data_IF_940611794643
#
_entry.id   IF_940611794643
#
_cell.length_a   1.000
_cell.length_b   1.000
_cell.length_c   1.000
_cell.angle_alpha   90.00
_cell.angle_beta   90.00
_cell.angle_gamma   90.00
#
_symmetry.space_group_name_H-M   'P 1'
#
loop_
_entity.id
_entity.type
_entity.pdbx_description
1 polymer ?
#
# COMPACT_ATOMS: atom_id res chain seq x y z
N UNK A 1 6.67 18.16 22.83
CA UNK A 1 6.75 18.09 21.36
C UNK A 1 7.19 19.82 21.25
N UNK A 2 8.15 19.99 20.13
CA UNK A 2 8.48 21.56 20.07
C UNK A 2 7.84 21.77 18.50
N UNK A 3 6.80 23.04 18.58
CA UNK A 3 6.22 24.06 17.15
C UNK A 3 7.58 24.89 16.92
N UNK A 4 7.55 25.08 15.78
CA UNK A 4 8.48 25.61 14.80
C UNK A 4 7.43 26.44 14.05
N UNK A 5 8.01 27.60 13.70
CA UNK A 5 7.33 28.12 12.60
C UNK A 5 8.86 29.27 11.86
N UNK A 6 8.68 28.68 10.69
CA UNK A 6 9.81 29.95 10.06
C UNK A 6 9.81 30.70 9.15
N UNK A 7 9.44 31.68 8.79
CA UNK A 7 9.39 32.42 8.06
C UNK A 7 10.25 33.03 7.65
N UNK A 8 10.22 33.28 5.47
CA UNK A 8 11.10 33.75 5.36
C UNK A 8 10.90 34.74 4.08
N UNK A 9 11.12 36.21 4.22
CA UNK A 9 10.89 37.23 3.91
C UNK A 9 12.04 37.62 2.61
N UNK A 10 11.48 37.95 1.45
CA UNK A 10 12.48 38.69 0.42
C UNK A 10 12.44 40.47 0.59
N UNK A 11 12.90 40.46 1.34
CA UNK A 11 13.24 42.65 1.56
C UNK A 11 13.59 43.33 0.60
N UNK A 12 14.43 43.07 -0.76
CA UNK A 12 14.49 43.66 -1.44
C UNK A 12 14.90 42.73 -2.73
N UNK A 13 14.84 43.34 -3.63
CA UNK A 13 15.38 42.94 -5.44
C UNK A 13 14.40 41.58 -5.78
N UNK A 14 15.09 40.85 -6.65
CA UNK A 14 14.38 39.89 -6.80
C UNK A 14 15.28 38.65 -6.71
N UNK A 15 14.80 37.31 -6.46
CA UNK A 15 15.67 36.21 -6.44
C UNK A 15 14.77 35.05 -7.20
N UNK A 16 15.49 34.02 -8.49
CA UNK A 16 14.98 32.97 -8.92
C UNK A 16 14.79 31.73 -8.30
N UNK A 17 13.84 31.06 -9.28
CA UNK A 17 14.05 29.50 -8.51
C UNK A 17 14.29 29.47 -7.07
N UNK A 18 14.12 30.21 -5.92
CA UNK A 18 14.32 29.95 -5.03
C UNK A 18 13.37 28.75 -3.90
N UNK A 19 13.89 27.93 -3.27
CA UNK A 19 13.33 27.75 -1.73
C UNK A 19 13.79 27.61 -0.42
N UNK A 20 13.04 27.73 0.97
CA UNK A 20 13.10 28.01 1.90
C UNK A 20 13.52 25.96 2.87
N UNK A 21 13.86 26.35 3.56
CA UNK A 21 14.62 24.88 4.25
C UNK A 21 14.46 24.87 5.83
N UNK A 22 14.32 23.51 6.43
CA UNK A 22 15.21 23.01 7.38
C UNK A 22 15.89 21.85 7.67
N UNK A 23 17.05 21.90 8.36
CA UNK A 23 17.70 21.03 7.86
C UNK A 23 17.73 20.28 9.48
N UNK A 24 17.66 18.82 9.92
CA UNK A 24 18.04 18.05 10.87
C UNK A 24 19.39 17.51 10.82
N UNK A 25 20.69 17.83 11.11
CA UNK A 25 21.38 16.63 11.40
C UNK A 25 21.58 15.67 12.26
N UNK A 26 21.56 14.52 12.20
CA UNK A 26 21.75 13.87 13.13
C UNK A 26 23.60 12.60 13.25
N UNK A 27 24.16 13.06 14.42
CA UNK A 27 25.67 12.20 14.00
C UNK A 27 25.45 10.55 14.68
N UNK A 28 26.89 9.99 14.81
CA UNK A 28 26.60 8.76 14.75
C UNK A 28 25.56 7.21 14.80
N UNK A 29 24.80 7.90 13.45
CA UNK A 29 24.13 7.44 12.61
C UNK A 29 24.58 6.01 12.11
N UNK A 30 23.81 4.96 11.81
CA UNK A 30 24.08 3.47 11.44
C UNK A 30 23.40 3.17 11.08
N UNK A 31 22.99 2.06 9.85
CA UNK A 31 22.03 1.13 9.35
C UNK A 31 21.40 0.71 10.18
N UNK A 32 21.55 0.53 11.50
CA UNK A 32 20.10 0.09 13.02
C UNK A 32 19.24 1.03 12.65
N UNK A 33 19.81 2.06 12.77
CA UNK A 33 18.15 3.25 12.41
C UNK A 33 17.14 2.95 11.81
N UNK A 34 16.13 2.58 12.42
CA UNK A 34 14.76 2.42 11.32
C UNK A 34 14.06 3.48 10.85
N UNK A 35 14.19 4.04 9.93
CA UNK A 35 13.76 4.91 9.67
C UNK A 35 12.31 4.93 8.55
N UNK A 36 11.33 5.77 8.78
CA UNK A 36 9.84 5.78 8.74
C UNK A 36 9.63 6.51 7.74
N UNK A 37 8.76 6.71 6.64
CA UNK A 37 8.40 7.56 6.39
C UNK A 37 6.68 7.28 5.67
N UNK A 38 5.68 7.48 6.20
CA UNK A 38 4.13 6.63 6.33
C UNK A 38 3.42 6.35 5.09
N UNK A 39 3.39 5.17 4.71
CA UNK A 39 3.23 4.41 3.36
C UNK A 39 4.05 4.34 2.47
N UNK A 40 5.31 4.79 2.41
CA UNK A 40 6.27 4.46 1.36
C UNK A 40 8.26 4.18 2.12
N UNK A 41 8.62 4.55 3.05
CA UNK A 41 9.45 3.83 3.69
C UNK A 41 9.47 3.60 4.89
N UNK A 42 9.95 2.17 5.16
CA UNK A 42 9.75 1.18 6.01
C UNK A 42 11.10 0.87 6.42
N UNK A 43 11.74 1.03 7.57
CA UNK A 43 13.32 0.82 7.33
C UNK A 43 14.46 1.06 6.44
N UNK A 44 13.96 2.31 6.55
CA UNK A 44 14.95 2.69 5.42
C UNK A 44 14.97 2.28 3.86
N UNK A 45 13.55 1.50 3.32
CA UNK A 45 13.75 0.51 2.54
C UNK A 45 14.75 -0.26 2.45
N UNK A 46 15.53 -0.87 2.97
CA UNK A 46 17.34 -1.07 3.14
C UNK A 46 16.61 -2.97 2.30
N UNK A 47 16.41 -3.16 1.79
CA UNK A 47 16.28 -4.16 1.20
C UNK A 47 17.00 -4.63 -0.41
N UNK A 48 17.05 -6.11 -0.75
CA UNK A 48 17.53 -6.31 -1.59
C UNK A 48 16.63 -5.68 -3.19
N UNK A 49 17.28 -4.90 -4.28
CA UNK A 49 16.86 -4.43 -5.38
C UNK A 49 16.78 -5.17 -6.06
N UNK A 50 15.88 -5.60 -7.13
CA UNK A 50 15.82 -6.44 -8.62
C UNK A 50 15.16 -5.22 -9.41
N UNK A 51 16.18 -4.93 -10.22
CA UNK A 51 15.25 -4.06 -11.88
C UNK A 51 14.31 -4.83 -12.08
N UNK A 52 13.35 -4.73 -12.49
CA UNK A 52 12.50 -5.35 -13.09
C UNK A 52 11.45 -4.43 -13.22
N UNK A 53 10.42 -4.53 -14.66
CA UNK A 53 9.10 -3.36 -14.83
C UNK A 53 7.73 -3.85 -13.99
N UNK A 54 7.20 -3.08 -14.06
CA UNK A 54 5.88 -2.92 -13.82
C UNK A 54 4.86 -4.42 -14.66
N UNK A 55 4.17 -5.33 -14.44
CA UNK A 55 4.32 -5.80 -13.27
C UNK A 55 5.29 -5.99 -12.98
N UNK A 56 5.69 -6.57 -11.01
CA UNK A 56 7.26 -7.58 -10.80
C UNK A 56 6.77 -8.73 -10.76
N UNK A 57 7.41 -9.31 -11.42
CA UNK A 57 7.33 -10.80 -11.07
C UNK A 57 8.73 -11.65 -11.34
N UNK A 58 9.15 -12.90 -10.98
CA UNK A 58 10.19 -13.30 -10.82
C UNK A 58 10.05 -14.59 -12.07
N UNK A 59 10.10 -13.75 -13.40
CA UNK A 59 9.64 -14.56 -14.59
C UNK A 59 10.73 -16.04 -15.04
N UNK A 60 11.94 -15.54 -14.34
CA UNK A 60 12.62 -16.73 -14.88
C UNK A 60 12.55 -17.29 -13.40
N UNK A 61 12.80 -18.86 -13.61
CA UNK A 61 12.75 -19.79 -12.70
C UNK A 61 13.94 -19.89 -12.11
N UNK A 62 15.06 -19.86 -12.72
CA UNK A 62 16.69 -20.04 -11.98
C UNK A 62 16.62 -19.04 -11.30
N UNK A 63 15.83 -17.83 -11.18
CA UNK A 63 16.18 -17.24 -9.72
C UNK A 63 15.25 -17.51 -8.57
N UNK A 64 14.29 -18.37 -8.60
CA UNK A 64 13.67 -18.78 -7.05
C UNK A 64 14.80 -19.69 -6.22
N UNK A 65 14.89 -19.26 -5.47
CA UNK A 65 15.11 -19.69 -4.37
C UNK A 65 14.10 -19.76 -3.02
N UNK A 66 13.91 -20.94 -2.14
CA UNK A 66 13.76 -20.68 -0.94
C UNK A 66 13.62 -19.86 0.19
N UNK A 67 15.30 -19.24 0.14
CA UNK A 67 15.70 -18.41 0.92
C UNK A 67 15.83 -17.13 0.46
N UNK A 68 14.47 -16.52 -0.41
CA UNK A 68 14.67 -15.81 -1.25
C UNK A 68 14.68 -14.23 0.27
N UNK A 69 15.95 -13.35 0.47
CA UNK A 69 15.52 -12.00 1.13
C UNK A 69 14.04 -11.26 0.57
N UNK A 70 13.82 -10.57 0.91
CA UNK A 70 12.74 -9.60 0.73
C UNK A 70 13.71 -8.34 -0.45
N UNK A 71 12.96 -8.58 -1.25
CA UNK A 71 13.18 -7.86 -2.55
C UNK A 71 12.15 -7.17 -2.80
N UNK A 72 12.41 -5.73 -3.08
CA UNK A 72 11.71 -4.95 -3.72
C UNK A 72 12.29 -4.45 -5.64
N UNK A 73 11.39 -4.04 -5.95
CA UNK A 73 11.62 -2.78 -7.41
C UNK A 73 12.26 -1.82 -7.12
N UNK A 74 12.85 -1.72 -7.70
CA UNK A 74 13.46 0.14 -7.68
C UNK A 74 12.74 1.18 -7.39
N UNK A 75 12.86 1.31 -6.11
CA UNK A 75 11.78 2.30 -5.14
C UNK A 75 12.60 3.10 -4.25
N UNK A 76 12.07 4.10 -3.33
CA UNK A 76 13.13 5.46 -2.48
C UNK A 76 13.73 4.69 -1.10
N UNK A 77 15.24 4.43 -1.82
CA UNK A 77 15.79 3.68 -0.46
C UNK A 77 17.16 4.36 -0.28
N UNK A 78 17.48 3.70 1.34
CA UNK A 78 18.94 4.64 1.84
C UNK A 78 19.67 3.36 1.67
N UNK A 79 19.27 2.50 0.47
CA UNK A 79 19.96 1.28 0.32
C UNK A 79 20.55 0.50 1.41
N UNK A 80 20.41 -0.72 0.85
CA UNK A 80 21.03 -2.20 1.78
C UNK A 80 21.80 -1.98 3.07
N UNK A 81 23.32 -1.49 2.62
CA UNK A 81 24.55 -1.17 3.00
C UNK A 81 24.27 0.69 3.28
N UNK A 82 23.28 1.08 3.63
CA UNK A 82 23.26 2.87 3.67
C UNK A 82 24.14 3.84 2.48
N UNK A 83 23.92 4.66 2.95
CA UNK A 83 24.58 5.70 2.03
C UNK A 83 23.67 6.16 1.05
N UNK A 84 22.68 5.93 1.00
CA UNK A 84 21.30 6.60 -0.26
C UNK A 84 20.82 7.46 0.19
N UNK A 85 20.53 8.32 -0.92
CA UNK A 85 19.66 9.37 -0.71
C UNK A 85 17.57 9.23 -1.13
N UNK A 86 17.11 9.51 -0.38
CA UNK A 86 15.77 9.63 -0.29
C UNK A 86 14.89 11.03 -1.12
N UNK A 87 14.21 11.54 -2.25
CA UNK A 87 13.86 12.36 -2.13
C UNK A 87 12.08 12.13 -2.43
N UNK A 88 11.33 12.81 -1.12
CA UNK A 88 10.11 12.34 -1.99
C UNK A 88 9.39 14.40 -1.96
N UNK A 89 7.94 14.16 -2.28
CA UNK A 89 7.77 15.37 -1.51
C UNK A 89 6.23 14.78 -0.47
N UNK A 90 5.44 15.75 0.53
CA UNK A 90 5.06 15.30 1.18
C UNK A 90 3.83 14.50 1.10
N UNK A 91 3.06 14.28 -0.26
CA UNK A 91 2.05 13.85 -0.81
C UNK A 91 2.63 12.48 -1.26
N UNK A 92 3.76 11.76 -1.21
CA UNK A 92 3.65 10.54 -1.17
C UNK A 92 3.84 9.91 0.36
N UNK A 93 3.51 11.05 1.48
CA UNK A 93 3.71 9.92 2.55
C UNK A 93 2.21 10.16 3.13
N UNK A 94 1.34 8.86 3.56
CA UNK A 94 -0.32 9.14 4.20
C UNK A 94 -0.24 10.09 5.27
N UNK A 95 0.72 11.01 5.88
CA UNK A 95 1.00 11.78 6.46
C UNK A 95 1.99 12.69 6.57
N UNK A 96 2.21 13.98 6.01
CA UNK A 96 3.43 14.42 6.21
C UNK A 96 4.84 14.60 7.48
N UNK A 97 5.32 13.55 7.40
CA UNK A 97 6.31 13.19 8.49
C UNK A 97 7.67 12.07 7.34
N UNK A 98 8.41 12.87 8.77
CA UNK A 98 9.63 11.84 8.68
C UNK A 98 10.07 11.27 10.55
N UNK A 99 10.80 10.38 10.20
CA UNK A 99 10.63 9.60 11.41
C UNK A 99 12.18 9.03 11.43
N UNK A 100 12.45 8.60 12.60
CA UNK A 100 13.52 7.26 13.04
C UNK A 100 13.50 6.88 14.02
N UNK A 101 13.64 5.60 14.15
CA UNK A 101 13.85 4.62 15.81
C UNK A 101 15.23 4.19 15.87
N UNK A 102 15.95 5.20 17.05
CA UNK A 102 17.54 4.36 17.39
C UNK A 102 17.56 3.04 18.49
N UNK A 103 17.48 2.07 17.74
CA UNK A 103 17.94 0.93 18.63
C UNK A 103 18.99 1.26 20.45
N UNK A 104 20.39 1.60 19.99
CA UNK A 104 21.24 1.85 20.70
C UNK A 104 21.07 2.59 21.60
N UNK A 105 19.72 3.82 21.26
CA UNK A 105 19.70 5.19 22.18
C UNK A 105 18.47 5.01 22.54
N UNK A 106 17.82 3.94 22.45
CA UNK A 106 16.27 3.61 22.62
C UNK A 106 15.80 4.74 22.66
N UNK A 107 15.67 5.64 21.21
CA UNK A 107 15.05 7.04 20.95
C UNK A 107 14.13 6.89 20.08
N UNK A 108 13.02 7.58 19.59
CA UNK A 108 12.33 8.10 18.97
C UNK A 108 12.59 9.45 18.36
N UNK A 109 12.47 9.31 16.95
CA UNK A 109 12.49 11.14 16.53
C UNK A 109 11.28 11.44 15.69
N UNK A 110 10.84 12.15 15.06
CA UNK A 110 9.76 12.70 14.13
C UNK A 110 9.59 14.37 14.03
N UNK A 111 9.16 14.63 12.70
CA UNK A 111 9.28 15.52 12.38
C UNK A 111 7.88 15.67 11.18
N UNK A 112 6.22 16.18 11.69
CA UNK A 112 5.15 16.29 11.30
C UNK A 112 5.21 17.94 10.60
N UNK A 113 4.98 17.88 9.68
CA UNK A 113 4.79 19.23 9.19
C UNK A 113 3.25 19.27 8.09
N UNK A 114 2.58 20.52 7.86
CA UNK A 114 1.93 20.54 6.93
C UNK A 114 1.73 19.87 5.73
N UNK A 115 0.93 19.72 4.95
CA UNK A 115 0.95 18.90 3.26
C UNK A 115 1.65 20.21 2.61
N UNK A 116 1.96 21.25 2.26
CA UNK A 116 2.47 22.58 1.72
C UNK A 116 2.12 23.66 1.55
N UNK A 117 2.64 25.03 1.05
CA UNK A 117 2.16 26.11 1.15
C UNK A 117 1.71 26.59 -0.32
N UNK A 118 1.76 28.21 -0.63
CA UNK A 118 0.83 28.73 -1.32
C UNK A 118 1.56 28.05 -2.70
N UNK A 119 3.12 27.51 -2.48
CA UNK A 119 3.79 27.16 -3.82
C UNK A 119 3.75 25.71 -3.88
N UNK A 120 2.86 25.20 -3.16
CA UNK A 120 2.63 23.66 -3.34
C UNK A 120 3.33 22.68 -2.38
N UNK A 121 3.29 21.50 -2.73
CA UNK A 121 4.03 20.50 -1.22
C UNK A 121 5.35 20.87 -1.11
N UNK A 122 5.31 20.59 0.05
CA UNK A 122 6.57 20.54 0.76
C UNK A 122 7.58 19.67 0.15
N UNK A 123 8.96 19.68 0.04
CA UNK A 123 9.87 18.36 -0.09
C UNK A 123 10.36 17.97 1.54
N UNK A 124 11.13 16.72 1.18
CA UNK A 124 11.45 15.66 2.24
C UNK A 124 12.68 15.28 1.25
N UNK A 125 13.72 14.91 2.23
CA UNK A 125 14.71 14.72 2.03
C UNK A 125 15.44 13.35 3.27
N UNK A 126 15.94 12.71 2.78
CA UNK A 126 16.51 11.85 3.76
C UNK A 126 18.41 11.08 3.12
N UNK A 127 19.13 12.18 3.24
CA UNK A 127 20.39 11.53 3.31
C UNK A 127 21.57 11.25 4.21
N UNK A 128 22.30 9.92 3.62
CA UNK A 128 23.24 9.43 4.78
C UNK A 128 24.56 9.86 3.70
N UNK A 129 25.74 9.87 5.36
CA UNK A 129 26.61 9.92 4.82
C UNK A 129 27.35 9.15 5.67
N UNK A 130 27.55 7.69 5.13
CA UNK A 130 28.44 6.66 5.65
C UNK A 130 29.98 6.97 6.36
N UNK A 131 30.80 8.10 5.77
CA UNK A 131 31.84 8.33 5.60
C UNK A 131 32.06 8.47 7.20
N UNK A 132 31.05 9.92 7.55
CA UNK A 132 30.80 10.47 8.56
C UNK A 132 30.02 9.97 9.58
N UNK A 133 29.34 8.90 9.93
CA UNK A 133 28.24 8.65 10.25
C UNK A 133 27.13 9.38 10.35
N UNK A 134 26.82 10.55 9.12
CA UNK A 134 25.67 11.25 9.81
C UNK A 134 24.47 11.10 8.93
N UNK A 135 23.56 11.83 9.23
CA UNK A 135 22.34 11.27 8.18
C UNK A 135 21.56 12.90 8.49
N UNK A 136 20.99 13.26 7.45
CA UNK A 136 20.50 14.72 6.92
C UNK A 136 19.04 14.52 6.84
N UNK A 137 18.29 14.97 7.66
CA UNK A 137 16.71 14.68 6.99
C UNK A 137 16.13 16.05 7.12
N UNK A 138 15.39 16.71 5.87
CA UNK A 138 15.07 18.05 5.26
C UNK A 138 14.07 18.38 4.89
N UNK A 139 13.13 19.32 4.92
CA UNK A 139 12.10 19.60 4.76
C UNK A 139 12.52 20.80 3.86
N UNK A 140 11.77 21.13 2.90
CA UNK A 140 11.80 22.16 1.92
C UNK A 140 10.31 22.45 1.12
N UNK A 141 10.31 24.11 1.49
CA UNK A 141 9.41 24.64 0.90
C UNK A 141 9.36 25.67 -0.48
N UNK A 142 8.86 25.47 -1.34
CA UNK A 142 8.19 23.76 -1.97
C UNK A 142 9.67 22.99 -2.18
N UNK A 143 9.11 21.70 -2.53
CA UNK A 143 9.84 20.68 -3.02
C UNK A 143 10.32 20.53 -4.14
N UNK A 144 11.46 20.70 -4.17
CA UNK A 144 12.62 20.49 -5.25
C UNK A 144 13.53 19.57 -5.25
N UNK A 145 13.33 18.52 -6.21
CA UNK A 145 13.34 17.09 -5.56
C UNK A 145 14.70 17.26 -7.04
N UNK A 146 15.71 16.40 -7.32
CA UNK A 146 16.20 16.17 -8.37
C UNK A 146 15.56 14.71 -9.39
N UNK A 147 15.09 14.11 -8.48
CA UNK A 147 14.27 13.09 -9.46
C UNK A 147 13.18 12.56 -8.44
N UNK A 148 12.12 12.37 -9.29
CA UNK A 148 10.51 11.83 -8.61
C UNK A 148 10.30 10.34 -8.68
N UNK A 149 9.83 10.09 -7.73
CA UNK A 149 9.36 8.58 -7.57
C UNK A 149 8.15 8.29 -8.57
N UNK A 150 8.70 7.21 -9.54
CA UNK A 150 7.94 6.96 -10.43
C UNK A 150 7.21 5.75 -10.21
N UNK A 151 5.96 4.99 -11.06
CA UNK A 151 5.17 3.66 -10.83
C UNK A 151 6.61 2.73 -10.73
N UNK A 152 8.10 2.58 -11.46
CA UNK A 152 8.82 2.37 -11.45
C UNK A 152 9.96 2.90 -12.40
N UNK A 153 11.16 3.13 -11.44
CA UNK A 153 11.92 3.97 -11.37
C UNK A 153 11.98 5.34 -10.76
N UNK A 154 13.01 6.11 -11.18
CA UNK A 154 13.22 7.72 -10.95
C UNK A 154 13.45 8.46 -12.02
N UNK A 155 12.17 8.90 -12.85
CA UNK A 155 12.36 9.84 -13.42
C UNK A 155 12.58 11.40 -13.12
N UNK A 156 13.60 12.24 -14.01
CA UNK A 156 14.05 13.52 -13.70
C UNK A 156 12.68 14.44 -13.11
N UNK A 157 12.44 15.23 -11.98
CA UNK A 157 11.64 15.98 -11.41
C UNK A 157 11.15 17.15 -12.25
N UNK A 158 10.50 17.36 -12.34
CA UNK A 158 9.80 18.67 -13.05
C UNK A 158 9.85 19.92 -11.86
N UNK A 159 9.78 19.50 -10.50
CA UNK A 159 9.74 20.45 -9.68
C UNK A 159 10.58 21.87 -9.79
N UNK A 160 9.15 22.80 -10.00
CA UNK A 160 10.40 24.07 -9.15
C UNK A 160 10.28 25.18 -8.06
N UNK A 161 10.94 25.96 -7.79
CA UNK A 161 11.27 26.80 -6.89
C UNK A 161 10.56 28.23 -7.75
N UNK A 162 9.59 28.75 -6.93
CA UNK A 162 9.64 30.24 -7.03
C UNK A 162 10.25 31.36 -7.59
N UNK A 163 9.71 32.16 -8.76
CA UNK A 163 10.57 33.59 -8.63
C UNK A 163 10.20 33.90 -7.29
N UNK A 164 11.18 35.28 -6.61
CA UNK A 164 10.49 36.09 -5.34
C UNK A 164 10.92 37.21 -5.86
N UNK A 165 9.76 37.85 -5.71
CA UNK A 165 9.85 39.27 -5.69
C UNK A 165 9.72 40.13 -4.08
N UNK A 166 10.14 41.70 -3.76
CA UNK A 166 10.18 42.32 -2.73
C UNK A 166 8.76 41.99 -2.11
N UNK A 167 8.40 41.42 -0.79
CA UNK A 167 7.89 41.59 -0.31
C UNK A 167 6.82 40.37 -0.17
N UNK A 168 7.65 39.55 -1.11
CA UNK A 168 6.83 37.69 -0.74
C UNK A 168 7.42 37.39 0.11
N UNK A 169 6.66 36.26 0.84
CA UNK A 169 6.76 35.52 2.15
C UNK A 169 6.16 34.12 2.32
N UNK A 170 7.44 33.50 2.72
CA UNK A 170 6.81 32.13 2.74
C UNK A 170 6.61 31.49 4.75
N UNK A 171 6.22 30.78 5.15
CA UNK A 171 5.73 30.51 6.01
C UNK A 171 5.41 28.69 6.42
N UNK A 172 6.62 28.31 7.03
CA UNK A 172 6.55 26.59 7.24
C UNK A 172 6.75 26.43 8.48
N UNK A 173 5.52 25.57 8.83
CA UNK A 173 5.13 25.27 10.55
C UNK A 173 5.24 24.03 9.77
N UNK A 174 6.27 23.22 11.77
CA UNK A 174 6.02 22.00 11.56
C UNK A 174 6.62 22.06 13.14
N UNK A 175 6.17 20.43 13.31
CA UNK A 175 6.56 20.20 14.83
C UNK A 175 7.60 18.65 15.31
N UNK A 176 8.52 18.99 15.75
CA UNK A 176 9.26 17.71 16.21
C UNK A 176 9.23 17.46 17.33
N UNK A 177 8.76 15.81 17.69
CA UNK A 177 9.33 14.75 18.53
C UNK A 177 10.15 14.52 18.98
N UNK A 178 11.06 14.30 20.40
CA UNK A 178 11.73 13.46 20.23
C UNK A 178 11.45 12.93 21.84
N UNK A 179 11.99 11.19 21.75
CA UNK A 179 10.63 10.32 22.92
C UNK A 179 11.60 9.43 23.21
N UNK A 180 11.34 8.76 24.33
CA UNK A 180 11.81 7.62 24.53
C UNK A 180 11.31 6.74 23.66
N UNK A 181 11.50 5.48 22.87
CA UNK A 181 11.38 5.02 22.04
C UNK A 181 12.21 3.56 21.75
N UNK A 182 11.65 2.93 23.50
CA UNK A 182 12.18 1.23 23.51
C UNK A 182 12.32 -0.08 22.06
N UNK A 183 11.67 0.10 21.53
CA UNK A 183 11.47 -0.56 19.66
C UNK A 183 10.58 0.64 18.75
N UNK A 184 10.85 -0.12 17.98
CA UNK A 184 10.30 -0.22 17.03
C UNK A 184 8.52 0.46 16.87
N UNK A 185 8.15 -0.32 17.59
CA UNK A 185 6.46 -0.74 18.27
C UNK A 185 6.00 0.89 18.89
N UNK A 186 7.19 1.62 19.25
CA UNK A 186 6.73 2.72 20.36
C UNK A 186 6.89 3.95 19.62
N UNK A 187 7.92 4.35 18.48
CA UNK A 187 7.49 5.01 17.32
C UNK A 187 6.62 4.34 16.52
N UNK A 188 6.10 3.55 16.48
CA UNK A 188 4.47 3.14 15.25
C UNK A 188 3.29 3.67 16.33
N UNK A 189 3.80 3.50 17.61
CA UNK A 189 2.21 4.11 18.07
C UNK A 189 2.40 5.56 18.33
N UNK A 190 3.54 6.07 18.50
CA UNK A 190 3.24 7.51 18.96
C UNK A 190 2.98 8.10 17.65
N UNK A 191 3.39 7.96 16.78
CA UNK A 191 2.81 8.12 15.11
C UNK A 191 1.35 8.20 15.20
N UNK A 192 1.05 6.72 15.42
CA UNK A 192 -0.22 6.89 15.36
C UNK A 192 -1.68 7.93 16.35
N UNK A 193 -0.72 8.15 17.13
CA UNK A 193 -1.03 9.21 17.90
C UNK A 193 -1.19 10.30 17.61
N UNK A 194 -0.13 10.95 16.99
CA UNK A 194 0.27 12.68 16.90
C UNK A 194 -0.08 12.55 14.92
N UNK A 195 -0.09 11.42 14.12
CA UNK A 195 -0.59 11.59 12.62
C UNK A 195 -1.89 12.88 12.09
N UNK A 196 -2.83 13.37 13.23
CA UNK A 196 -3.66 14.67 12.47
C UNK A 196 -3.65 15.36 13.73
N UNK A 197 -2.72 15.71 14.22
CA UNK A 197 -2.55 17.04 14.89
C UNK A 197 -2.31 18.20 14.13
N UNK A 198 -1.26 18.20 13.40
CA UNK A 198 -0.99 19.53 11.86
C UNK A 198 -1.60 19.46 10.54
N UNK A 199 -2.04 17.84 10.18
CA UNK A 199 -3.17 17.92 9.47
C UNK A 199 -4.47 16.98 9.69
N UNK A 200 -5.57 17.98 10.49
CA UNK A 200 -6.61 17.43 10.35
C UNK A 200 -7.08 17.30 9.02
N UNK A 201 -7.57 16.43 9.04
CA UNK A 201 -8.94 15.59 7.75
C UNK A 201 -10.03 16.23 7.52
N UNK A 202 -10.38 16.82 7.08
CA UNK A 202 -12.54 17.14 6.93
C UNK A 202 -12.84 16.06 5.89
N UNK A 203 -13.43 15.42 6.01
CA UNK A 203 -14.04 14.64 5.45
C UNK A 203 -14.84 14.93 4.00
N UNK A 204 -14.38 15.01 2.84
CA UNK A 204 -15.11 15.46 1.94
C UNK A 204 -16.32 14.25 1.29
N UNK A 205 -17.30 14.48 1.76
CA UNK A 205 -18.50 13.92 1.63
C UNK A 205 -19.17 14.22 0.06
N UNK A 206 -18.98 13.86 -0.62
CA UNK A 206 -19.14 13.77 -1.96
C UNK A 206 -20.44 13.25 -2.62
N UNK A 207 -21.11 11.91 -2.03
CA UNK A 207 -21.62 11.27 -2.35
C UNK A 207 -22.19 10.51 -0.79
N UNK A 208 -23.24 10.91 -0.55
CA UNK A 208 -23.53 9.48 0.53
C UNK A 208 -23.70 8.31 0.47
N UNK A 209 -23.18 7.83 1.29
CA UNK A 209 -23.32 5.63 1.06
C UNK A 209 -23.78 5.09 0.52
N UNK A 210 -25.77 5.67 0.98
CA UNK A 210 -26.85 5.21 0.43
C UNK A 210 -26.71 5.37 -0.67
N UNK A 211 -26.41 6.55 -1.63
CA UNK A 211 -26.41 6.86 -2.45
C UNK A 211 -25.26 5.95 -3.45
N UNK A 212 -23.97 5.54 -3.07
CA UNK A 212 -22.65 4.94 -3.43
C UNK A 212 -23.28 3.54 -3.67
N UNK A 213 -24.29 2.92 -2.61
CA UNK A 213 -24.64 1.49 -2.34
C UNK A 213 -25.72 1.24 -3.23
N UNK A 214 -26.17 2.00 -3.87
CA UNK A 214 -27.24 2.13 -5.41
C UNK A 214 -27.07 1.56 -6.43
N UNK A 215 -26.02 2.26 -6.72
CA UNK A 215 -24.93 2.92 -7.56
C UNK A 215 -24.05 1.04 -8.05
N UNK A 216 -23.16 0.60 -7.12
CA UNK A 216 -22.60 -0.07 -6.87
C UNK A 216 -23.21 -1.77 -7.29
N UNK A 217 -24.47 -1.33 -6.08
CA UNK A 217 -25.74 -2.38 -5.94
C UNK A 217 -25.78 -2.74 -7.85
N UNK A 218 -26.54 -1.84 -8.08
CA UNK A 218 -27.44 -1.83 -9.44
C UNK A 218 -25.88 -2.64 -10.76
N UNK A 219 -24.73 -1.25 -10.59
CA UNK A 219 -23.67 -2.45 -11.56
C UNK A 219 -23.41 -4.05 -11.24
N UNK A 220 -23.18 -4.11 -10.33
CA UNK A 220 -23.08 -5.72 -9.93
C UNK A 220 -24.18 -6.14 -10.00
N UNK A 221 -25.17 -6.30 -9.77
CA UNK A 221 -26.64 -6.73 -10.56
C UNK A 221 -26.78 -6.82 -12.15
N UNK A 222 -26.11 -6.01 -12.54
CA UNK A 222 -26.34 -5.61 -14.27
C UNK A 222 -25.41 -5.87 -15.12
N UNK A 223 -24.41 -5.26 -14.49
CA UNK A 223 -23.00 -5.68 -15.48
C UNK A 223 -22.10 -6.57 -14.86
N UNK A 224 -22.27 -7.15 -13.67
CA UNK A 224 -21.10 -7.82 -13.11
C UNK A 224 -22.00 -9.37 -13.26
N UNK A 225 -22.84 -9.58 -12.68
CA UNK A 225 -23.39 -10.98 -12.32
C UNK A 225 -23.75 -11.45 -13.99
N UNK A 226 -23.37 -12.87 -14.16
CA UNK A 226 -23.22 -13.92 -15.68
C UNK A 226 -23.81 -15.30 -14.71
N UNK A 227 -25.20 -14.80 -15.28
CA UNK A 227 -26.34 -16.37 -14.94
C UNK A 227 -25.91 -17.60 -15.81
N UNK A 228 -25.10 -17.31 -16.46
CA UNK A 228 -24.33 -18.83 -17.42
C UNK A 228 -23.15 -19.82 -16.59
N UNK A 229 -22.74 -18.50 -15.76
CA UNK A 229 -21.45 -18.87 -14.88
C UNK A 229 -22.02 -18.71 -13.30
N UNK A 230 -22.50 -18.61 -13.11
CA UNK A 230 -23.00 -18.65 -11.70
C UNK A 230 -22.15 -17.78 -10.58
N UNK A 231 -22.06 -16.85 -11.36
CA UNK A 231 -20.48 -15.98 -10.88
C UNK A 231 -20.61 -14.55 -10.83
N UNK A 232 -20.09 -13.73 -9.95
CA UNK A 232 -19.42 -11.89 -10.25
C UNK A 232 -18.68 -11.67 -11.34
N UNK A 233 -18.02 -10.85 -12.47
CA UNK A 233 -17.25 -11.01 -13.43
C UNK A 233 -16.72 -9.69 -12.94
N UNK A 234 -15.32 -8.94 -12.95
CA UNK A 234 -14.88 -7.84 -12.69
C UNK A 234 -15.15 -6.80 -14.36
N UNK A 235 -15.55 -7.62 -15.35
CA UNK A 235 -16.03 -6.95 -16.11
C UNK A 235 -17.18 -7.17 -16.87
N UNK A 236 -18.18 -6.90 -18.08
CA UNK A 236 -19.01 -7.20 -18.29
C UNK A 236 -19.01 -8.25 -18.62
N UNK A 237 -20.16 -9.10 -18.12
CA UNK A 237 -20.71 -10.45 -19.21
C UNK A 237 -20.29 -10.35 -20.59
N UNK A 238 -19.47 -11.31 -21.31
CA UNK A 238 -19.54 -11.54 -22.51
C UNK A 238 -18.59 -10.41 -23.23
N UNK A 239 -17.64 -9.80 -22.27
CA UNK A 239 -16.78 -8.52 -22.78
C UNK A 239 -15.04 -9.78 -23.22
N UNK A 240 -14.60 -9.91 -24.19
CA UNK A 240 -13.08 -10.04 -24.91
C UNK A 240 -12.49 -9.48 -24.08
N UNK A 241 -12.24 -9.49 -22.44
CA UNK A 241 -11.18 -8.74 -21.49
C UNK A 241 -10.32 -10.15 -21.17
N UNK A 242 -8.86 -9.78 -20.75
CA UNK A 242 -8.39 -10.57 -20.58
C UNK A 242 -9.05 -11.87 -19.28
N UNK A 243 -8.70 -12.53 -19.19
CA UNK A 243 -9.06 -13.55 -17.91
C UNK A 243 -9.55 -13.54 -16.44
N UNK A 244 -7.84 -12.50 -16.22
CA UNK A 244 -7.75 -11.31 -15.16
C UNK A 244 -8.89 -10.71 -15.33
N UNK A 245 -9.43 -10.09 -16.08
CA UNK A 245 -10.49 -9.04 -15.78
C UNK A 245 -12.09 -9.57 -15.98
N UNK A 246 -12.45 -10.48 -16.36
CA UNK A 246 -13.09 -11.51 -16.18
C UNK A 246 -13.48 -11.93 -14.76
N UNK A 247 -12.77 -12.70 -14.42
CA UNK A 247 -12.62 -13.13 -12.96
C UNK A 247 -11.41 -13.23 -12.02
N UNK A 248 -11.39 -12.81 -10.71
CA UNK A 248 -10.15 -12.82 -9.90
C UNK A 248 -10.42 -13.06 -8.50
N UNK A 249 -10.22 -14.13 -7.85
CA UNK A 249 -10.33 -14.49 -5.71
C UNK A 249 -10.02 -13.63 -4.98
N UNK A 250 -8.69 -13.07 -5.37
CA UNK A 250 -8.32 -11.68 -4.73
C UNK A 250 -8.37 -10.20 -5.22
N UNK A 251 -7.94 -9.14 -4.51
CA UNK A 251 -7.91 -7.63 -5.12
C UNK A 251 -9.63 -7.17 -5.09
N UNK A 252 -10.01 -6.76 -6.47
CA UNK A 252 -11.40 -6.05 -6.30
C UNK A 252 -12.33 -7.56 -6.41
N UNK A 253 -12.18 -8.89 -6.72
CA UNK A 253 -12.98 -9.34 -7.47
C UNK A 253 -13.57 -10.34 -6.19
N UNK A 254 -14.61 -12.13 -7.07
CA UNK A 254 -15.15 -12.07 -6.68
C UNK A 254 -15.65 -12.86 -5.12
N UNK A 255 -14.31 -12.54 -4.20
CA UNK A 255 -14.28 -12.99 -2.92
C UNK A 255 -14.66 -11.75 -2.50
N UNK A 256 -14.11 -10.78 -2.44
CA UNK A 256 -13.83 -9.29 -1.80
C UNK A 256 -15.50 -8.66 -1.46
N UNK A 257 -15.71 -8.15 -2.85
CA UNK A 257 -16.82 -7.07 -3.01
C UNK A 257 -18.32 -8.07 -2.84
N UNK A 258 -18.03 -9.53 -2.88
CA UNK A 258 -19.30 -10.42 -2.63
C UNK A 258 -20.22 -9.91 -0.91
N UNK A 259 -19.35 -10.06 0.01
CA UNK A 259 -19.48 -9.92 1.28
C UNK A 259 -20.45 -8.57 1.45
N UNK A 260 -20.19 -7.48 0.92
CA UNK A 260 -21.50 -6.59 1.07
C UNK A 260 -22.54 -6.28 0.35
N UNK A 261 -22.26 -7.45 -0.66
CA UNK A 261 -23.82 -7.89 -1.45
C UNK A 261 -24.67 -8.81 -0.24
N UNK A 262 -23.76 -9.86 0.69
CA UNK A 262 -24.49 -10.81 0.99
C UNK A 262 -25.17 -9.91 2.18
N UNK A 263 -24.21 -8.84 3.01
CA UNK A 263 -24.70 -7.92 3.87
C UNK A 263 -26.02 -7.13 3.81
N UNK A 264 -25.58 -6.35 2.56
CA UNK A 264 -26.78 -5.30 2.39
C UNK A 264 -28.09 -5.57 1.29
N UNK A 265 -27.48 -6.82 0.67
CA UNK A 265 -28.27 -7.21 -0.78
C UNK A 265 -29.42 -7.43 -0.31
N UNK A 266 -30.59 -7.34 -1.27
CA UNK A 266 -31.51 -8.05 -1.33
C UNK A 266 -31.88 -9.65 -1.10
N UNK A 267 -32.92 -10.81 -1.07
CA UNK A 267 -32.85 -12.07 -1.30
C UNK A 267 -32.36 -12.46 -2.02
N UNK A 268 -33.05 -11.65 -3.74
CA UNK A 268 -32.21 -12.79 -5.29
C UNK A 268 -30.78 -11.89 -5.11
N UNK A 269 -30.23 -11.05 -4.32
CA UNK A 269 -28.65 -10.60 -4.55
C UNK A 269 -28.00 -11.53 -4.06
N UNK A 270 -28.62 -12.15 -2.19
CA UNK A 270 -28.29 -13.01 -1.55
C UNK A 270 -27.49 -14.71 -1.61
N UNK A 271 -28.87 -14.81 -2.85
CA UNK A 271 -28.96 -16.14 -3.27
C UNK A 271 -27.80 -16.24 -4.83
N UNK A 272 -27.66 -14.80 -5.50
CA UNK A 272 -26.55 -14.87 -6.40
C UNK A 272 -25.52 -14.99 -5.34
N UNK A 273 -24.92 -14.40 -4.30
CA UNK A 273 -23.75 -14.22 -3.57
C UNK A 273 -23.33 -15.81 -3.52
N UNK A 274 -24.23 -16.60 -3.09
CA UNK A 274 -24.48 -17.82 -2.34
C UNK A 274 -23.97 -18.77 -3.34
N UNK A 275 -24.52 -18.75 -4.65
CA UNK A 275 -24.20 -19.35 -5.81
C UNK A 275 -22.97 -19.04 -6.44
N UNK A 276 -22.10 -17.51 -6.17
CA UNK A 276 -21.23 -17.57 -6.59
C UNK A 276 -19.86 -18.02 -5.58
N UNK A 277 -20.18 -18.33 -4.29
CA UNK A 277 -19.33 -18.65 -3.68
C UNK A 277 -19.36 -20.28 -4.03
N UNK A 278 -20.34 -20.73 -4.63
CA UNK A 278 -20.49 -22.31 -4.84
C UNK A 278 -19.76 -22.75 -5.99
N UNK A 279 -19.49 -21.66 -6.71
CA UNK A 279 -18.48 -22.08 -8.07
C UNK A 279 -17.52 -21.30 -7.35
N UNK A 280 -16.94 -20.84 -6.47
CA UNK A 280 -15.75 -20.17 -6.08
C UNK A 280 -15.04 -22.22 -5.68
N UNK A 281 -15.96 -22.81 -4.34
CA UNK A 281 -15.24 -23.71 -3.74
C UNK A 281 -15.44 -24.98 -4.87
N UNK A 282 -16.31 -24.92 -5.57
CA UNK A 282 -16.33 -26.47 -6.46
C UNK A 282 -15.64 -26.56 -7.97
N UNK A 283 -15.70 -24.86 -8.51
CA UNK A 283 -14.12 -25.15 -9.58
C UNK A 283 -13.04 -24.57 -9.28
N UNK A 284 -13.14 -23.75 -8.29
CA UNK A 284 -11.52 -23.05 -8.35
C UNK A 284 -11.04 -23.65 -7.72
N UNK A 285 -10.71 -24.45 -6.00
CA UNK A 285 -10.15 -25.28 -5.28
C UNK A 285 -9.16 -26.32 -6.32
N UNK A 286 -7.85 -26.60 -6.05
CA UNK A 286 -6.87 -27.17 -6.55
C UNK A 286 -6.53 -28.69 -5.60
N UNK A 287 -5.99 -29.33 -5.99
CA UNK A 287 -5.18 -30.75 -4.84
C UNK A 287 -4.63 -30.54 -3.81
N UNK A 288 -3.98 -29.56 -4.11
CA UNK A 288 -3.43 -28.18 -2.68
C UNK A 288 -4.00 -28.11 -1.83
N UNK A 289 -4.96 -27.89 -2.28
CA UNK A 289 -5.92 -27.02 -1.04
C UNK A 289 -5.93 -25.82 -1.28
N UNK A 290 -5.16 -24.92 -2.32
CA UNK A 290 -5.08 -23.70 -2.52
C UNK A 290 -6.11 -23.65 -4.01
N UNK A 291 -6.48 -22.04 -3.93
CA UNK A 291 -7.98 -22.28 -5.21
C UNK A 291 -6.77 -21.63 -6.77
N UNK A 292 -7.49 -21.49 -7.90
CA UNK A 292 -7.28 -20.56 -8.76
C UNK A 292 -7.57 -19.31 -8.98
N UNK A 293 -6.58 -18.65 -9.01
CA UNK A 293 -6.60 -17.11 -8.78
C UNK A 293 -6.88 -16.19 -9.93
N UNK A 294 -7.37 -16.85 -11.18
CA UNK A 294 -8.12 -15.99 -12.41
C UNK A 294 -8.77 -17.20 -13.01
N UNK A 295 -9.86 -16.47 -13.72
CA UNK A 295 -10.07 -17.26 -15.11
C UNK A 295 -11.44 -16.53 -15.77
N UNK A 296 -12.19 -16.93 -16.93
CA UNK A 296 -13.30 -16.57 -17.61
C UNK A 296 -14.30 -17.42 -17.00
N UNK A 297 -14.81 -17.86 -15.94
CA UNK A 297 -15.57 -19.01 -15.58
C UNK A 297 -16.22 -20.13 -15.57
N UNK A 298 -15.33 -20.21 -16.75
CA UNK A 298 -15.27 -21.86 -17.38
C UNK A 298 -14.34 -22.53 -16.97
N UNK A 299 -13.01 -22.03 -17.60
CA UNK A 299 -11.79 -22.63 -17.43
C UNK A 299 -11.02 -21.28 -16.32
N UNK A 300 -9.98 -21.87 -15.39
CA UNK A 300 -9.71 -21.31 -14.22
C UNK A 300 -7.88 -21.62 -14.43
N UNK A 301 -7.12 -20.27 -13.70
CA UNK A 301 -5.85 -21.07 -13.95
C UNK A 301 -5.38 -20.19 -12.51
N UNK A 302 -3.88 -20.54 -12.15
CA UNK A 302 -2.63 -20.02 -11.53
C UNK A 302 -2.81 -18.29 -12.10
N UNK A 303 -2.01 -17.65 -10.91
CA UNK A 303 -2.22 -16.12 -11.31
C UNK A 303 -1.21 -15.80 -12.38
N UNK A 304 -1.80 -14.72 -13.08
CA UNK A 304 -1.21 -14.25 -13.77
C UNK A 304 -1.81 -12.65 -14.98
N UNK A 305 -1.06 -12.40 -15.24
CA UNK A 305 -0.86 -10.70 -15.68
C UNK A 305 -1.61 -10.66 -17.28
N UNK A 306 -1.24 -10.97 -18.03
CA UNK A 306 -1.79 -10.88 -19.69
C UNK A 306 -2.51 -12.72 -19.91
N UNK A 307 -1.95 -13.38 -19.63
CA UNK A 307 -1.88 -14.89 -19.56
C UNK A 307 -1.45 -15.49 -18.26
N UNK A 308 -1.94 -16.41 -17.95
CA UNK A 308 -1.34 -17.95 -16.75
C UNK A 308 -0.55 -17.81 -16.75
N UNK A 309 0.73 -17.57 -15.93
CA UNK A 309 2.00 -18.05 -15.30
C UNK A 309 2.13 -19.46 -15.35
N UNK A 310 3.62 -19.84 -16.26
CA UNK A 310 3.88 -21.21 -16.48
C UNK A 310 3.95 -22.57 -15.50
N UNK A 311 4.14 -22.40 -13.80
CA UNK A 311 4.63 -23.17 -13.18
C UNK A 311 3.27 -23.10 -12.07
N UNK A 312 1.72 -22.96 -12.04
CA UNK A 312 0.70 -22.55 -11.35
C UNK A 312 1.37 -22.09 -10.47
N UNK A 313 1.68 -21.33 -10.34
CA UNK A 313 1.80 -19.98 -9.27
C UNK A 313 0.78 -19.19 -8.47
N UNK A 314 0.87 -18.77 -7.28
CA UNK A 314 -0.38 -18.28 -7.14
C UNK A 314 0.13 -16.57 -5.79
N UNK A 315 -0.53 -15.98 -5.71
CA UNK A 315 0.15 -15.11 -4.78
C UNK A 315 -0.59 -15.82 -3.06
N UNK A 316 0.20 -15.18 -1.93
CA UNK A 316 -0.04 -15.69 -1.02
C UNK A 316 -1.07 -14.55 -0.36
N UNK A 317 -1.06 -13.30 -0.66
CA UNK A 317 -2.41 -12.25 -0.53
C UNK A 317 -3.73 -12.94 -1.32
N UNK A 318 -3.54 -13.13 -2.23
CA UNK A 318 -5.08 -13.61 -3.28
C UNK A 318 -5.69 -15.29 -2.43
N UNK A 319 -4.71 -15.65 -1.88
CA UNK A 319 -4.96 -17.03 -1.08
C UNK A 319 -5.80 -16.54 0.37
N UNK A 320 -4.58 -15.28 1.23
CA UNK A 320 -5.13 -15.16 2.26
C UNK A 320 -6.51 -14.12 2.64
N UNK A 321 -6.42 -13.11 1.62
CA UNK A 321 -7.75 -12.76 1.23
C UNK A 321 -9.08 -13.34 0.86
N UNK A 322 -8.70 -14.65 0.33
CA UNK A 322 -9.76 -15.70 0.19
C UNK A 322 -10.62 -16.19 1.42
N UNK A 323 -8.90 -16.61 2.03
CA UNK A 323 -9.25 -17.34 3.34
C UNK A 323 -9.97 -16.54 4.58
N UNK A 324 -9.94 -15.08 4.45
CA UNK A 324 -10.15 -14.24 5.38
C UNK A 324 -11.83 -13.93 4.98
N UNK A 325 -11.91 -13.93 3.71
CA UNK A 325 -13.17 -13.05 3.29
C UNK A 325 -14.34 -14.09 3.36
N UNK A 326 -14.05 -15.78 3.04
CA UNK A 326 -14.93 -16.78 3.28
C UNK A 326 -15.44 -17.10 4.74
N UNK A 327 -14.09 -16.74 5.51
CA UNK A 327 -14.93 -16.63 7.39
C UNK A 327 -15.97 -15.35 7.50
N UNK A 328 -15.65 -14.54 6.73
CA UNK A 328 -16.39 -13.16 6.84
C UNK A 328 -17.69 -13.26 6.37
N UNK A 329 -17.88 -14.40 5.21
CA UNK A 329 -19.02 -14.62 4.63
C UNK A 329 -19.88 -15.69 5.29
N UNK A 330 -19.12 -16.87 5.67
CA UNK A 330 -19.38 -17.73 6.69
C UNK A 330 -20.34 -17.29 7.95
N UNK A 331 -19.63 -16.51 8.83
CA UNK A 331 -20.59 -15.70 9.54
C UNK A 331 -21.71 -14.93 9.55
N UNK A 332 -21.53 -14.33 8.19
CA UNK A 332 -22.73 -13.29 7.52
C UNK A 332 -23.92 -14.33 7.35
N UNK A 333 -23.61 -15.58 6.62
CA UNK A 333 -24.95 -16.73 6.60
C UNK A 333 -25.39 -16.95 7.78
N UNK A 334 -24.34 -17.24 8.87
CA UNK A 334 -24.88 -18.21 10.04
C UNK A 334 -26.03 -17.19 11.24
N UNK A 335 -25.45 -15.58 11.24
CA UNK A 335 -26.21 -14.73 11.41
C UNK A 335 -27.09 -14.21 11.24
N UNK A 336 -27.39 -14.55 9.83
CA UNK A 336 -28.74 -14.94 9.24
C UNK A 336 -30.01 -16.08 9.27
N UNK A 337 -29.49 -16.85 10.05
CA UNK A 337 -30.11 -18.18 10.57
C UNK A 337 -30.32 -19.07 9.00
N UNK A 338 -28.67 -18.65 8.55
CA UNK A 338 -28.21 -19.87 7.38
C UNK A 338 -27.72 -20.87 7.98
N UNK A 339 -27.42 -21.71 7.12
CA UNK A 339 -26.28 -23.17 7.23
C UNK A 339 -25.39 -23.11 6.53
N UNK A 340 -23.76 -22.52 6.70
CA UNK A 340 -22.91 -23.05 5.58
C UNK A 340 -22.86 -24.63 5.04
N UNK A 341 -22.87 -24.64 3.60
CA UNK A 341 -22.41 -25.98 3.48
C UNK A 341 -21.08 -26.45 3.75
N UNK A 342 -21.38 -28.01 4.37
CA UNK A 342 -20.12 -28.76 4.73
C UNK A 342 -18.65 -28.83 3.97
N UNK A 343 -19.08 -28.83 2.40
CA UNK A 343 -18.23 -28.98 1.32
C UNK A 343 -17.42 -27.43 1.57
N UNK A 344 -18.11 -26.50 2.07
CA UNK A 344 -17.45 -25.35 1.97
C UNK A 344 -16.34 -25.34 3.28
N UNK A 345 -16.73 -25.40 3.84
CA UNK A 345 -15.95 -25.47 5.53
C UNK A 345 -14.95 -26.65 5.20
N UNK A 346 -15.35 -27.51 4.43
CA UNK A 346 -13.92 -28.55 4.22
C UNK A 346 -12.84 -28.03 3.39
N UNK A 347 -13.57 -27.73 2.10
CA UNK A 347 -12.80 -26.69 1.19
C UNK A 347 -11.91 -25.49 1.74
N UNK A 348 -12.34 -24.95 2.89
CA UNK A 348 -11.64 -23.65 3.55
C UNK A 348 -11.05 -24.29 4.20
N UNK A 349 -11.10 -25.19 4.99
CA UNK A 349 -9.93 -26.36 5.98
C UNK A 349 -8.85 -26.45 5.53
N UNK A 350 -8.76 -27.18 4.20
CA UNK A 350 -8.06 -27.53 3.14
C UNK A 350 -6.74 -26.89 2.86
N UNK A 351 -7.16 -25.07 2.86
CA UNK A 351 -6.82 -24.20 2.27
C UNK A 351 -5.85 -23.60 3.43
N UNK A 352 -6.97 -23.61 5.05
CA UNK A 352 -6.12 -23.08 5.90
C UNK A 352 -4.79 -23.82 6.40
N UNK A 353 -5.01 -25.04 5.89
CA UNK A 353 -4.23 -26.44 6.22
C UNK A 353 -2.57 -26.54 5.19
N UNK A 354 -3.16 -25.95 3.93
CA UNK A 354 -2.12 -25.68 3.21
C UNK A 354 -0.85 -24.77 3.65
N UNK A 355 -1.62 -23.69 3.59
CA UNK A 355 -0.67 -22.64 4.79
C UNK A 355 0.09 -22.89 5.61
N UNK A 356 -0.65 -23.95 6.74
CA UNK A 356 0.10 -24.77 7.96
C UNK A 356 1.64 -25.76 7.37
N UNK A 357 1.17 -26.26 6.09
CA UNK A 357 2.07 -27.13 5.57
C UNK A 357 3.02 -26.19 5.11
N UNK A 358 2.86 -25.31 4.04
CA UNK A 358 4.16 -23.91 3.86
C UNK A 358 4.75 -23.73 4.97
N UNK A 359 4.38 -23.11 6.19
CA UNK A 359 4.80 -22.58 7.05
C UNK A 359 5.40 -23.87 7.64
N UNK A 360 5.56 -24.78 8.18
CA UNK A 360 6.23 -25.92 9.07
C UNK A 360 7.43 -26.25 8.24
N UNK A 361 6.75 -26.15 6.84
CA UNK A 361 7.64 -26.96 5.93
C UNK A 361 9.13 -25.80 5.40
N UNK A 362 8.88 -24.34 5.43
CA UNK A 362 9.21 -23.60 4.79
C UNK A 362 9.90 -22.05 5.87
N UNK A 363 9.07 -21.98 7.09
CA UNK A 363 9.27 -21.01 7.81
C UNK A 363 8.46 -19.81 7.27
N UNK A 364 7.85 -19.75 6.52
CA UNK A 364 6.86 -18.62 5.75
C UNK A 364 5.97 -18.59 5.83
#
# INVERSE_FOLDING_TARGET
>A
AQDYCLTWTRVKGEVKEAAGGVNFLFKQWTTQEFVFVPAIVYDGNRFDVKDIKYPPYWYDKSEWRLDMPTTMTDQPSLGKEGGGKIELNTGNASTPLMAFHSPAKQLGWMVLTGQGSQFGNHGFSIEEDRRRAEVLFSITAPAVREKRVGGTGFPLSRDKAPDWKAGDTLVLNFRVYAFKSPAVKDLLRRFSEVRTDLNPAERREVLPFSEMWKLLHRICQQDRWDESLNMYCLSKPGSTALWNSIWQLGWCGGGQYTLPLMMQGDDDTRQRVLKNIDVIFSKTQTPSGLFYAIGNGIDFGSFGFHEVFNYNETFVRSQGDWLYMAQRQFQEIESKGGTVPQAWMSGLRKQADAFVRLWDKYGQ
#
